data_IF_006837221815
#
_entry.id   IF_006837221815
#
_cell.length_a   1.000
_cell.length_b   1.000
_cell.length_c   1.000
_cell.angle_alpha   90.00
_cell.angle_beta   90.00
_cell.angle_gamma   90.00
#
_symmetry.space_group_name_H-M   'P 1'
#
loop_
_entity.id
_entity.type
_entity.pdbx_description
1 polymer ?
#
# COMPACT_ATOMS: atom_id res chain seq x y z
N UNK A 1 -21.73 4.80 14.56
CA UNK A 1 -20.40 5.22 15.04
C UNK A 1 -20.14 6.54 15.07
N UNK A 2 -19.92 7.24 13.85
CA UNK A 2 -20.17 8.67 13.39
C UNK A 2 -20.88 9.36 14.49
N UNK A 3 -22.63 8.73 14.47
CA UNK A 3 -23.79 9.40 15.35
C UNK A 3 -23.36 9.54 17.02
N UNK A 4 -22.47 8.79 17.05
CA UNK A 4 -21.78 8.61 18.86
C UNK A 4 -21.16 10.17 19.39
N UNK A 5 -20.20 10.10 18.05
CA UNK A 5 -19.56 11.19 18.27
C UNK A 5 -19.91 12.67 18.00
N UNK A 6 -20.95 12.69 17.34
CA UNK A 6 -21.40 14.41 17.12
C UNK A 6 -22.09 14.22 18.75
N UNK A 7 -22.75 13.35 19.59
CA UNK A 7 -23.40 13.68 20.83
C UNK A 7 -22.03 13.44 21.70
N UNK A 8 -20.96 13.41 21.59
CA UNK A 8 -20.24 13.00 22.85
C UNK A 8 -18.51 13.51 21.92
N UNK A 9 -18.42 14.81 22.27
CA UNK A 9 -17.00 15.79 21.91
C UNK A 9 -16.30 14.99 22.62
N UNK A 10 -15.04 14.33 21.54
CA UNK A 10 -14.01 13.56 22.42
C UNK A 10 -12.61 14.84 22.32
N UNK A 11 -11.80 14.81 22.85
CA UNK A 11 -10.74 16.01 22.67
C UNK A 11 -9.37 15.28 22.97
N UNK A 12 -8.55 15.56 22.29
CA UNK A 12 -7.26 15.22 22.42
C UNK A 12 -6.55 16.50 22.53
N UNK A 13 -5.51 16.34 23.65
CA UNK A 13 -4.64 17.44 23.82
C UNK A 13 -5.35 18.97 23.73
N UNK A 14 -7.02 19.12 24.36
CA UNK A 14 -7.85 20.29 24.57
C UNK A 14 -8.22 20.93 23.13
N UNK A 15 -8.16 19.69 21.63
CA UNK A 15 -8.45 20.27 21.02
C UNK A 15 -9.44 18.98 20.32
N UNK A 16 -10.68 19.72 19.88
CA UNK A 16 -11.91 18.81 19.81
C UNK A 16 -11.96 17.89 18.63
N UNK A 17 -12.21 16.89 18.59
CA UNK A 17 -12.13 15.59 17.53
C UNK A 17 -13.50 15.90 16.73
N UNK A 18 -13.19 16.20 14.80
CA UNK A 18 -14.41 16.39 14.49
C UNK A 18 -14.00 14.62 13.51
N UNK A 19 -15.15 14.15 13.51
CA UNK A 19 -14.81 12.70 12.81
C UNK A 19 -16.81 13.13 11.41
N UNK A 20 -16.20 12.61 10.32
CA UNK A 20 -16.79 13.11 9.54
C UNK A 20 -16.41 11.96 8.32
N UNK A 21 -17.70 11.08 8.20
CA UNK A 21 -17.70 9.88 6.95
C UNK A 21 -17.46 10.70 5.31
N UNK A 22 -16.59 10.28 5.01
CA UNK A 22 -16.46 10.61 3.30
C UNK A 22 -16.77 9.73 2.56
N UNK A 23 -17.70 10.19 1.78
CA UNK A 23 -18.36 8.96 0.42
C UNK A 23 -17.41 8.04 -0.15
N UNK A 24 -15.98 8.28 -0.27
CA UNK A 24 -15.26 7.62 -1.11
C UNK A 24 -14.29 6.58 -0.51
N UNK A 25 -14.20 5.29 -0.77
CA UNK A 25 -13.46 4.28 -0.10
C UNK A 25 -14.19 3.78 0.94
N UNK A 26 -15.43 3.79 0.71
CA UNK A 26 -16.16 2.77 1.75
C UNK A 26 -15.83 1.85 1.91
N UNK A 27 -15.15 0.83 0.99
CA UNK A 27 -14.74 -0.65 0.98
C UNK A 27 -13.24 -0.66 1.16
N UNK A 28 -12.60 -1.88 1.35
CA UNK A 28 -11.01 -1.93 1.17
C UNK A 28 -11.16 -2.60 -0.02
N UNK A 29 -12.14 -2.91 -1.29
CA UNK A 29 -12.27 -4.12 -2.29
C UNK A 29 -11.04 -3.70 -3.58
N UNK A 30 -10.68 -2.41 -3.48
CA UNK A 30 -10.26 -1.61 -4.41
C UNK A 30 -8.95 -0.68 -3.65
N UNK A 31 -7.50 -2.02 -4.04
CA UNK A 31 -6.65 -1.41 -3.05
C UNK A 31 -5.79 -0.50 -3.39
N UNK A 32 -5.62 -0.61 -4.99
CA UNK A 32 -4.82 0.64 -5.79
C UNK A 32 -5.82 1.41 -6.07
N UNK A 33 -6.92 2.27 -5.92
CA UNK A 33 -7.39 3.10 -5.60
C UNK A 33 -7.71 4.43 -4.30
N UNK A 34 -7.52 2.97 -3.70
CA UNK A 34 -7.09 3.55 -1.87
C UNK A 34 -5.62 4.02 -2.39
N UNK A 35 -4.78 3.37 -2.27
CA UNK A 35 -3.25 3.24 -2.47
C UNK A 35 -2.98 5.07 -3.31
N UNK A 36 -3.31 5.04 -4.74
CA UNK A 36 -3.45 5.85 -5.57
C UNK A 36 -4.03 7.52 -5.13
N UNK A 37 -5.12 7.25 -4.10
CA UNK A 37 -6.18 8.83 -3.79
C UNK A 37 -4.79 9.11 -2.43
N UNK A 38 -4.23 8.32 -1.47
CA UNK A 38 -3.14 8.58 -0.79
C UNK A 38 -1.99 9.04 -1.40
N UNK A 39 -1.60 8.52 -2.46
CA UNK A 39 -0.53 9.53 -3.57
C UNK A 39 -0.94 11.41 -3.91
N UNK A 40 -2.04 10.96 -4.49
CA UNK A 40 -2.70 12.50 -4.56
C UNK A 40 -3.10 13.15 -4.02
N UNK A 41 -3.49 13.00 -2.53
CA UNK A 41 -3.43 13.61 -1.35
C UNK A 41 -2.34 14.21 -0.76
N UNK A 42 -1.15 13.22 -1.05
CA UNK A 42 0.35 13.72 -0.74
C UNK A 42 0.99 14.99 -1.79
N UNK A 43 0.43 14.47 -3.31
CA UNK A 43 0.76 15.45 -3.83
C UNK A 43 -0.16 15.15 -5.10
N UNK A 44 -0.91 16.85 -5.02
CA UNK A 44 -1.97 16.74 -6.30
C UNK A 44 -1.11 16.62 -7.66
N UNK A 45 -0.06 16.93 -7.73
CA UNK A 45 0.67 16.72 -9.38
C UNK A 45 0.90 15.29 -10.15
N UNK A 46 0.95 14.42 -8.77
CA UNK A 46 0.79 13.19 -9.33
C UNK A 46 -0.01 12.61 -10.80
N UNK A 47 0.60 12.08 -11.51
CA UNK A 47 -0.09 11.40 -12.47
C UNK A 47 -0.17 10.18 -12.24
N UNK A 48 -1.60 10.26 -12.01
CA UNK A 48 -2.20 9.06 -11.62
C UNK A 48 -2.53 7.72 -12.57
N UNK A 49 -2.59 7.94 -14.08
CA UNK A 49 -2.88 7.71 -14.90
C UNK A 49 -1.32 6.25 -15.66
N UNK A 50 -0.57 6.80 -15.59
CA UNK A 50 0.77 6.34 -15.69
C UNK A 50 1.42 5.35 -14.31
N UNK A 51 0.99 5.91 -13.21
CA UNK A 51 1.74 5.39 -12.04
C UNK A 51 0.98 3.96 -11.96
N UNK A 52 -0.11 3.44 -12.75
CA UNK A 52 -0.13 2.10 -11.95
C UNK A 52 0.70 0.95 -12.75
N UNK A 53 1.46 1.57 -13.94
CA UNK A 53 2.61 0.67 -14.54
C UNK A 53 4.20 0.28 -13.55
N UNK A 54 3.88 1.20 -12.14
CA UNK A 54 4.99 1.33 -11.41
C UNK A 54 4.68 0.49 -10.55
N UNK A 55 3.61 0.32 -10.16
CA UNK A 55 3.02 -0.78 -8.78
C UNK A 55 3.91 -2.32 -9.33
N UNK A 56 3.99 -2.70 -7.92
CA UNK A 56 3.91 -4.15 -7.86
C UNK A 56 3.16 -4.81 -6.46
N UNK A 57 2.51 -5.35 -6.68
CA UNK A 57 1.83 -6.40 -5.48
C UNK A 57 2.40 -7.26 -5.24
N UNK A 58 2.80 -7.59 -3.85
CA UNK A 58 3.49 -8.51 -3.33
C UNK A 58 2.39 -9.03 -2.15
N UNK A 59 1.75 -10.35 -2.17
CA UNK A 59 0.62 -11.58 -1.83
C UNK A 59 1.22 -12.01 -0.83
N UNK A 60 0.64 -12.52 0.31
CA UNK A 60 0.83 -13.75 1.03
C UNK A 60 1.80 -13.28 1.83
N UNK A 61 1.88 -12.35 2.76
CA UNK A 61 2.47 -11.68 3.49
C UNK A 61 2.33 -12.54 5.01
N UNK A 62 3.19 -13.27 5.86
CA UNK A 62 2.84 -12.96 7.61
C UNK A 62 2.04 -12.34 7.65
N UNK A 63 1.37 -13.27 8.92
CA UNK A 63 0.02 -12.25 9.78
C UNK A 63 0.87 -11.08 10.69
N UNK A 64 1.86 -11.75 10.88
CA UNK A 64 3.15 -11.15 12.25
C UNK A 64 4.41 -11.95 11.87
N UNK A 65 5.64 -11.14 12.56
CA UNK A 65 6.99 -11.75 12.44
C UNK A 65 7.72 -11.09 11.54
N UNK A 66 7.37 -10.08 10.83
CA UNK A 66 8.62 -9.10 10.13
C UNK A 66 8.08 -8.03 9.98
N UNK A 67 8.84 -6.94 10.01
CA UNK A 67 8.94 -5.50 9.74
C UNK A 67 8.62 -4.81 8.37
N UNK A 68 8.28 -4.34 8.21
CA UNK A 68 7.41 -3.36 6.66
C UNK A 68 8.72 -3.06 5.95
N UNK A 69 10.07 -3.02 7.05
CA UNK A 69 11.32 -2.73 5.96
C UNK A 69 11.42 -3.53 5.34
N UNK A 70 11.46 -4.97 5.65
CA UNK A 70 11.37 -5.90 5.06
C UNK A 70 11.13 -5.66 3.46
N UNK A 71 10.00 -5.81 3.97
CA UNK A 71 9.17 -5.33 2.47
C UNK A 71 9.28 -4.68 1.34
N UNK A 72 9.50 -3.38 1.75
CA UNK A 72 10.33 -2.44 0.86
C UNK A 72 11.77 -2.44 0.44
N UNK A 73 12.81 -3.41 1.59
CA UNK A 73 13.62 -4.00 0.90
C UNK A 73 13.79 -4.48 -0.36
N UNK A 74 12.61 -5.95 -0.42
CA UNK A 74 12.58 -6.78 -1.54
C UNK A 74 12.53 -5.86 -2.53
N UNK A 75 11.72 -4.71 -2.72
CA UNK A 75 11.75 -3.79 -3.86
C UNK A 75 12.69 -2.82 -4.00
N UNK A 76 13.93 -2.47 -3.31
CA UNK A 76 15.15 -2.03 -3.30
C UNK A 76 16.11 -2.00 -4.13
N UNK A 77 15.80 -4.14 -4.16
CA UNK A 77 16.87 -4.65 -5.05
C UNK A 77 16.62 -4.28 -6.40
N UNK A 78 15.47 -3.93 -7.13
CA UNK A 78 15.34 -3.85 -8.33
C UNK A 78 14.98 -2.18 -9.18
N UNK A 79 14.97 -1.54 -7.72
CA UNK A 79 14.64 -0.01 -8.40
C UNK A 79 14.34 0.85 -6.84
N UNK A 80 14.30 1.87 -6.98
CA UNK A 80 13.68 3.22 -5.58
C UNK A 80 12.44 2.87 -5.51
N UNK A 81 11.93 2.35 -4.32
CA UNK A 81 11.05 2.68 -3.75
C UNK A 81 10.11 4.11 -3.12
N UNK A 82 9.29 4.50 -4.09
CA UNK A 82 9.34 5.89 -3.86
C UNK A 82 8.07 6.18 -2.79
N UNK A 83 7.05 5.19 -2.96
CA UNK A 83 5.54 4.77 -2.53
C UNK A 83 5.81 3.45 -1.86
N UNK A 84 4.99 2.95 -0.57
CA UNK A 84 4.62 1.70 -0.24
C UNK A 84 3.15 1.78 0.58
N UNK A 85 2.25 0.94 0.60
CA UNK A 85 1.06 0.69 1.74
C UNK A 85 1.66 -1.07 1.95
N UNK A 86 1.25 -1.01 3.05
CA UNK A 86 1.09 -2.34 3.50
C UNK A 86 -0.62 -2.78 4.55
N UNK A 87 -1.12 -3.81 3.62
CA UNK A 87 -2.41 -3.74 3.79
C UNK A 87 -2.34 -5.54 5.13
N UNK A 88 -2.26 -5.19 6.40
CA UNK A 88 -2.09 -6.36 6.96
C UNK A 88 -3.24 -7.27 6.83
N UNK A 89 -4.57 -7.01 7.41
CA UNK A 89 -5.37 -7.53 6.87
C UNK A 89 -6.25 -8.42 5.86
N UNK A 90 -5.09 -7.91 4.73
CA UNK A 90 -5.35 -8.32 3.32
C UNK A 90 -3.77 -9.53 3.10
N UNK A 91 -3.24 -9.35 4.43
CA UNK A 91 -1.29 -10.15 3.69
C UNK A 91 -0.94 -9.25 2.25
N UNK A 92 -1.25 -7.99 1.92
CA UNK A 92 -0.66 -7.56 0.68
C UNK A 92 0.12 -6.52 1.27
N UNK A 93 0.76 -6.14 0.63
CA UNK A 93 1.35 -4.70 0.11
C UNK A 93 1.61 -4.52 -1.33
N UNK A 94 1.62 -2.88 -1.91
CA UNK A 94 2.00 -2.28 -2.71
C UNK A 94 2.99 -1.68 -2.73
N UNK A 95 3.98 -1.67 -3.65
CA UNK A 95 4.94 -0.69 -3.95
C UNK A 95 5.20 -0.35 -5.43
N UNK A 96 5.05 1.24 -5.22
CA UNK A 96 5.40 1.79 -6.46
C UNK A 96 6.90 2.08 -6.97
N UNK A 97 6.91 1.32 -7.50
CA UNK A 97 8.99 1.59 -7.84
C UNK A 97 9.13 2.96 -9.22
N UNK A 98 10.26 3.63 -8.83
CA UNK A 98 10.44 5.02 -9.85
C UNK A 98 10.43 4.77 -11.04
N UNK A 99 10.32 3.32 -11.61
CA UNK A 99 10.40 3.75 -13.02
C UNK A 99 9.14 1.96 -13.76
N UNK A 100 8.82 1.90 -14.45
CA UNK A 100 7.93 0.74 -15.08
C UNK A 100 8.89 -0.57 -15.52
N UNK A 101 10.39 -0.56 -15.70
CA UNK A 101 10.86 -1.23 -15.90
C UNK A 101 11.68 -1.76 -14.49
N UNK A 102 11.44 -1.10 -13.78
CA UNK A 102 12.14 -1.66 -12.47
C UNK A 102 10.91 -2.59 -11.51
N UNK A 103 9.68 -1.93 -11.84
CA UNK A 103 8.67 -3.03 -11.57
C UNK A 103 8.25 -4.18 -11.86
N UNK A 104 8.71 -4.30 -13.97
CA UNK A 104 8.54 -5.75 -14.31
C UNK A 104 9.69 -6.15 -14.47
N UNK A 105 10.97 -5.54 -13.73
CA UNK A 105 12.02 -6.60 -13.78
C UNK A 105 11.78 -7.07 -12.19
N UNK A 106 11.53 -6.56 -10.99
CA UNK A 106 11.00 -7.19 -9.89
C UNK A 106 10.00 -8.23 -10.42
N UNK A 107 8.97 -8.30 -11.11
CA UNK A 107 8.05 -9.45 -11.21
C UNK A 107 8.59 -10.62 -11.66
N UNK A 108 9.67 -10.16 -12.71
CA UNK A 108 10.16 -11.35 -13.87
C UNK A 108 11.19 -12.09 -13.05
N UNK A 109 11.92 -11.19 -12.24
CA UNK A 109 12.96 -12.10 -11.29
C UNK A 109 12.35 -13.12 -10.23
N UNK A 110 11.53 -12.26 -9.44
CA UNK A 110 11.01 -12.86 -8.08
C UNK A 110 9.62 -14.65 -8.65
N UNK A 111 9.29 -14.37 -10.25
CA UNK A 111 8.34 -15.48 -10.50
C UNK A 111 9.67 -16.29 -11.21
N UNK A 112 11.22 -16.25 -11.19
CA UNK A 112 11.96 -17.30 -11.30
C UNK A 112 12.67 -17.58 -9.77
N UNK A 113 12.78 -16.66 -8.67
CA UNK A 113 13.25 -16.76 -7.36
C UNK A 113 12.30 -16.62 -6.70
N UNK A 114 11.66 -17.18 -5.99
CA UNK A 114 10.88 -16.54 -4.95
C UNK A 114 11.29 -16.51 -4.06
N UNK A 115 10.81 -14.86 -3.41
CA UNK A 115 11.03 -14.54 -2.19
C UNK A 115 10.36 -15.06 -0.83
N UNK A 116 10.75 -15.56 0.24
CA UNK A 116 10.06 -15.84 1.52
C UNK A 116 10.48 -15.08 2.75
N UNK A 117 9.25 -14.58 3.62
CA UNK A 117 9.63 -14.05 4.39
C UNK A 117 9.26 -14.79 5.71
N UNK A 118 9.93 -15.52 6.56
CA UNK A 118 9.22 -16.42 7.48
C UNK A 118 9.14 -17.62 6.52
N UNK A 119 8.26 -18.33 7.10
CA UNK A 119 7.65 -19.77 6.59
C UNK A 119 7.00 -19.11 5.17
N UNK A 120 6.60 -17.87 4.74
CA UNK A 120 5.67 -17.44 3.55
C UNK A 120 6.47 -17.67 2.40
N UNK A 121 6.48 -18.02 1.76
CA UNK A 121 7.05 -17.40 0.01
C UNK A 121 5.61 -16.18 -0.44
N UNK A 122 6.24 -15.52 -0.74
CA UNK A 122 5.61 -13.70 -1.37
C UNK A 122 5.09 -13.97 -2.89
N UNK A 123 3.87 -14.06 -2.65
CA UNK A 123 3.61 -13.68 -4.54
C UNK A 123 3.64 -12.52 -5.39
N UNK A 124 4.06 -12.23 -6.60
CA UNK A 124 4.37 -11.24 -6.69
C UNK A 124 3.34 -11.25 -8.46
N UNK A 125 2.73 -9.69 -8.47
CA UNK A 125 2.07 -9.36 -9.77
C UNK A 125 2.12 -8.14 -9.73
N UNK A 126 1.93 -7.92 -11.11
CA UNK A 126 1.80 -6.42 -11.49
C UNK A 126 0.32 -6.19 -11.76
N UNK A 127 -0.02 -4.36 -11.17
CA UNK A 127 -1.35 -3.93 -12.21
C UNK A 127 -1.91 -4.43 -13.11
N UNK A 128 -3.09 -5.00 -13.43
CA UNK A 128 -3.44 -5.54 -14.73
C UNK A 128 -3.72 -4.03 -15.53
#
# INVERSE_FOLDING_TARGET
MVKFHTCFPMSLDGNQLCINVVPQHKTVKDEEAIFTALLKDSDPQVNTESIHNQFVHLGNLPDDGYRELEVVCVGLRFGKVDHYVVLKNKNKAILQLDTPKSARSMHSFLQQYPCSLGEHTLTCGLSP
#
